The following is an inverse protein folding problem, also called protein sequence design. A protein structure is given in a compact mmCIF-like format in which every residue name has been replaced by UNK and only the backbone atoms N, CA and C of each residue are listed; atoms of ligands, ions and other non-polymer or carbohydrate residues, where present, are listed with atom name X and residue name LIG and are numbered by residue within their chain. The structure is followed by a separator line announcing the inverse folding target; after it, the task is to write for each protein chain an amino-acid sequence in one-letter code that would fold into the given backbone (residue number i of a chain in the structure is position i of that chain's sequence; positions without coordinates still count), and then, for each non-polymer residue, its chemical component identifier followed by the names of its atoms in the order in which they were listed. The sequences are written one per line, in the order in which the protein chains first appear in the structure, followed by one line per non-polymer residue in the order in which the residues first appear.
data_IF_823715195508
#
_entry.id   IF_823715195508
#
_cell.length_a   1.000
_cell.length_b   1.000
_cell.length_c   1.000
_cell.angle_alpha   90.00
_cell.angle_beta   90.00
_cell.angle_gamma   90.00
#
_symmetry.space_group_name_H-M   'P 1'
#
loop_
_entity.id
_entity.type
_entity.pdbx_description
1 polymer ?
#
# COMPACT_ATOMS: atom_id res chain seq x y z
N UNK A 1 10.17 -24.96 -5.92
CA UNK A 1 8.74 -24.10 -5.17
C UNK A 1 8.50 -24.31 -3.61
N UNK A 2 8.17 -25.06 -3.54
CA UNK A 2 7.78 -25.66 -1.88
C UNK A 2 8.80 -25.47 -1.03
N UNK A 3 10.50 -26.06 -1.17
CA UNK A 3 11.58 -26.02 -0.74
C UNK A 3 12.24 -24.62 -0.57
N UNK A 4 11.77 -23.77 -1.89
CA UNK A 4 12.58 -22.54 -1.76
C UNK A 4 12.06 -21.65 -0.88
N UNK A 5 10.74 -21.60 -0.75
CA UNK A 5 9.68 -20.95 -0.20
C UNK A 5 10.13 -21.20 1.16
N UNK A 6 9.80 -22.08 1.19
CA UNK A 6 10.59 -22.82 3.00
C UNK A 6 11.90 -21.79 3.20
N UNK A 7 12.71 -22.05 2.52
CA UNK A 7 13.98 -21.52 2.34
C UNK A 7 13.87 -20.07 3.19
N UNK A 8 13.41 -19.01 1.97
CA UNK A 8 12.43 -17.96 2.62
C UNK A 8 12.20 -17.94 3.48
N UNK A 9 11.05 -18.35 3.64
CA UNK A 9 10.36 -18.03 5.29
C UNK A 9 11.60 -18.48 6.21
N UNK A 10 12.32 -19.37 6.45
CA UNK A 10 13.08 -19.93 7.29
C UNK A 10 14.35 -18.25 7.51
N UNK A 11 15.05 -18.03 6.61
CA UNK A 11 15.34 -17.00 6.76
C UNK A 11 14.82 -15.63 6.91
N UNK A 12 13.66 -15.45 6.92
CA UNK A 12 12.93 -14.72 7.32
C UNK A 12 12.30 -14.58 8.91
N UNK A 13 12.30 -15.88 8.90
CA UNK A 13 12.54 -16.08 10.90
C UNK A 13 13.31 -16.25 11.33
N UNK A 14 14.60 -16.28 10.81
CA UNK A 14 15.91 -15.72 11.40
C UNK A 14 16.34 -14.46 11.08
N UNK A 15 16.12 -13.50 10.29
CA UNK A 15 16.14 -12.33 10.40
C UNK A 15 15.24 -11.16 11.81
N UNK A 16 13.82 -12.55 11.95
CA UNK A 16 13.24 -11.76 12.99
C UNK A 16 13.79 -12.22 14.74
N UNK A 17 14.55 -12.99 14.82
CA UNK A 17 15.37 -13.80 15.85
C UNK A 17 17.09 -13.33 15.69
N UNK A 18 17.54 -12.33 15.09
CA UNK A 18 19.09 -11.52 15.14
C UNK A 18 18.99 -11.04 16.21
N UNK A 19 20.46 -11.07 17.02
CA UNK A 19 20.58 -10.42 18.20
C UNK A 19 21.26 -9.40 17.69
N UNK A 20 21.91 -9.28 17.18
CA UNK A 20 22.69 -8.21 16.27
C UNK A 20 22.19 -7.48 15.38
N UNK A 21 23.08 -6.48 15.16
CA UNK A 21 22.45 -5.29 14.01
C UNK A 21 23.48 -6.03 12.59
N UNK A 22 24.60 -7.06 13.36
CA UNK A 22 25.75 -7.24 11.87
C UNK A 22 25.12 -8.70 11.36
N UNK A 23 24.39 -9.32 11.91
CA UNK A 23 23.73 -10.49 11.80
C UNK A 23 22.45 -10.09 11.11
N UNK A 24 22.01 -9.29 11.19
CA UNK A 24 20.59 -8.97 10.80
C UNK A 24 20.99 -8.49 9.23
N UNK A 25 21.99 -7.95 9.06
CA UNK A 25 22.34 -7.05 7.62
C UNK A 25 22.98 -8.31 6.78
N UNK A 26 23.68 -9.04 7.34
CA UNK A 26 23.59 -10.75 6.77
C UNK A 26 22.64 -11.29 5.98
N UNK A 27 21.84 -11.44 6.97
CA UNK A 27 20.38 -12.16 6.54
C UNK A 27 19.76 -11.76 6.08
N UNK A 28 19.55 -10.30 5.89
CA UNK A 28 18.81 -9.68 5.20
C UNK A 28 19.78 -9.40 3.58
N UNK A 29 20.33 -9.22 2.93
CA UNK A 29 21.24 -9.66 2.07
C UNK A 29 20.82 -10.63 1.54
N UNK A 30 21.35 -11.85 2.17
CA UNK A 30 21.15 -13.76 2.06
C UNK A 30 19.23 -13.39 1.14
N UNK A 31 18.82 -12.91 1.97
CA UNK A 31 17.38 -12.83 1.90
C UNK A 31 16.93 -12.38 0.86
N UNK A 32 18.03 -11.13 -0.16
CA UNK A 32 17.58 -10.07 -0.74
C UNK A 32 17.90 -10.99 -2.08
N UNK A 33 19.54 -11.70 -2.19
CA UNK A 33 19.92 -12.10 -2.90
C UNK A 33 18.98 -13.61 -3.28
N UNK A 34 18.45 -14.60 -2.89
CA UNK A 34 17.57 -15.51 -2.59
C UNK A 34 16.25 -15.24 -3.70
N UNK A 35 15.44 -13.68 -2.91
CA UNK A 35 14.60 -13.42 -3.41
C UNK A 35 14.63 -12.77 -4.38
N UNK A 36 15.65 -12.48 -5.22
CA UNK A 36 16.09 -11.87 -6.57
C UNK A 36 15.98 -12.80 -7.64
N UNK A 37 16.98 -13.73 -7.49
CA UNK A 37 17.39 -15.21 -8.02
C UNK A 37 15.57 -16.26 -8.32
N UNK A 38 15.40 -16.01 -7.02
CA UNK A 38 14.08 -16.26 -7.30
C UNK A 38 13.06 -16.22 -8.56
N UNK A 39 13.03 -14.67 -8.11
CA UNK A 39 12.40 -13.35 -9.29
C UNK A 39 12.72 -13.99 -10.67
N UNK A 40 13.82 -14.02 -10.90
CA UNK A 40 14.68 -13.81 -11.93
C UNK A 40 14.18 -15.41 -12.79
N UNK A 41 14.54 -16.62 -11.82
CA UNK A 41 14.23 -17.90 -12.58
C UNK A 41 13.03 -18.46 -12.68
N UNK A 42 11.66 -17.38 -11.83
CA UNK A 42 9.86 -17.22 -12.76
C UNK A 42 9.75 -16.39 -13.12
N UNK A 43 10.19 -16.10 -14.25
CA UNK A 43 9.81 -15.06 -15.69
C UNK A 43 8.44 -14.63 -16.02
N UNK A 44 7.63 -15.79 -15.55
CA UNK A 44 6.29 -16.01 -15.25
C UNK A 44 5.24 -14.99 -14.16
N UNK A 45 6.62 -14.88 -13.23
CA UNK A 45 5.94 -14.07 -11.76
C UNK A 45 5.94 -12.60 -11.89
N UNK A 46 6.66 -11.93 -12.91
CA UNK A 46 6.52 -10.13 -13.56
C UNK A 46 4.72 -10.09 -13.50
N UNK A 47 3.98 -10.71 -14.70
CA UNK A 47 2.38 -10.85 -14.73
C UNK A 47 1.89 -10.94 -13.90
N UNK A 48 1.52 -12.22 -12.61
CA UNK A 48 1.68 -11.99 -11.67
C UNK A 48 1.46 -10.94 -10.71
N UNK A 49 3.13 -10.73 -10.39
CA UNK A 49 3.74 -9.41 -9.35
C UNK A 49 2.79 -8.15 -10.02
N UNK A 50 3.13 -7.96 -11.40
CA UNK A 50 1.61 -6.32 -11.50
C UNK A 50 0.31 -6.84 -11.93
N UNK A 51 -0.26 -8.11 -11.46
CA UNK A 51 -1.57 -8.47 -11.73
C UNK A 51 -2.08 -7.82 -10.24
N UNK A 52 -1.57 -8.54 -8.80
CA UNK A 52 -1.82 -7.37 -8.08
C UNK A 52 -2.15 -6.46 -7.57
N UNK A 53 -1.15 -5.41 -7.95
CA UNK A 53 -1.19 -3.98 -7.74
C UNK A 53 -2.24 -3.45 -9.21
N UNK A 54 -2.23 -4.23 -10.23
CA UNK A 54 -3.36 -3.59 -11.33
C UNK A 54 -4.48 -3.91 -10.86
N UNK A 55 -4.95 -5.19 -9.77
CA UNK A 55 -6.47 -5.00 -9.61
C UNK A 55 -6.75 -4.30 -8.41
N UNK A 56 -5.33 -3.94 -7.64
CA UNK A 56 -6.01 -3.05 -6.17
C UNK A 56 -6.56 -1.34 -6.79
N UNK A 57 -5.72 -1.44 -8.32
CA UNK A 57 -5.93 0.20 -9.33
C UNK A 57 -7.35 -0.18 -10.30
N UNK A 58 -7.86 -0.94 -10.65
CA UNK A 58 -9.23 -1.90 -10.76
C UNK A 58 -10.17 -1.83 -9.85
N UNK A 59 -9.98 -2.17 -8.42
CA UNK A 59 -10.47 -1.98 -7.72
C UNK A 59 -10.80 -0.64 -7.31
N UNK A 60 -10.10 0.47 -6.60
CA UNK A 60 -10.02 1.60 -6.55
C UNK A 60 -11.05 2.50 -7.22
N UNK A 61 -11.05 2.10 -8.97
CA UNK A 61 -11.35 2.72 -9.51
C UNK A 61 -13.35 2.29 -10.02
N UNK A 62 -13.34 1.23 -9.74
CA UNK A 62 -14.77 0.47 -9.42
C UNK A 62 -15.24 1.51 -7.98
N UNK A 63 -14.68 1.36 -6.85
CA UNK A 63 -15.26 2.41 -5.54
C UNK A 63 -15.66 3.77 -6.39
N UNK A 64 -14.48 4.35 -6.84
CA UNK A 64 -14.69 5.88 -6.80
C UNK A 64 -15.98 5.52 -7.60
N UNK A 65 -16.18 5.06 -8.51
CA UNK A 65 -17.52 4.99 -10.05
C UNK A 65 -18.91 4.39 -8.71
N UNK A 66 -18.63 3.96 -8.42
CA UNK A 66 -19.65 3.14 -7.44
C UNK A 66 -20.29 4.64 -6.39
N UNK A 67 -19.61 5.17 -5.58
CA UNK A 67 -19.56 6.42 -4.52
C UNK A 67 -20.24 7.41 -5.46
N UNK A 68 -19.23 8.02 -6.67
CA UNK A 68 -20.04 8.87 -7.52
C UNK A 68 -21.32 8.77 -8.06
N UNK A 69 -21.60 7.22 -8.74
CA UNK A 69 -22.71 7.57 -8.82
C UNK A 69 -23.92 7.61 -7.74
N UNK A 70 -24.22 6.78 -6.15
CA UNK A 70 -24.90 6.85 -6.00
C UNK A 70 -24.65 8.29 -4.91
N UNK A 71 -23.50 9.20 -4.87
CA UNK A 71 -23.85 10.46 -4.28
C UNK A 71 -24.27 11.21 -5.26
N UNK A 72 -23.82 11.09 -6.54
CA UNK A 72 -24.61 12.05 -7.63
C UNK A 72 -26.09 11.95 -7.51
N UNK A 73 -26.91 10.57 -7.53
CA UNK A 73 -28.04 10.39 -7.66
C UNK A 73 -29.07 11.18 -6.21
N UNK A 74 -27.92 10.69 -5.21
CA UNK A 74 -28.68 11.46 -3.91
C UNK A 74 -29.02 12.74 -3.75
N UNK A 75 -27.93 13.60 -4.18
CA UNK A 75 -27.78 15.06 -4.67
C UNK A 75 -28.71 15.60 -5.10
N UNK A 76 -28.53 15.16 -6.73
CA UNK A 76 -30.07 15.30 -6.96
C UNK A 76 -31.25 15.11 -7.14
N UNK A 77 -31.66 14.69 -5.90
CA UNK A 77 -32.98 14.03 -5.29
C UNK A 77 -33.63 13.34 -6.01
N UNK A 78 -33.47 12.22 -7.17
CA UNK A 78 -34.10 11.29 -7.78
C UNK A 78 -35.46 11.36 -7.04
N UNK A 79 -36.77 11.48 -7.91
CA UNK A 79 -37.83 11.12 -7.18
C UNK A 79 -37.96 9.62 -6.42
N UNK A 80 -37.37 8.61 -7.25
CA UNK A 80 -37.50 7.51 -7.07
C UNK A 80 -36.88 7.08 -5.78
N UNK A 81 -35.65 7.67 -5.32
CA UNK A 81 -35.22 7.59 -4.02
C UNK A 81 -35.41 8.04 -2.89
N UNK A 82 -36.34 9.34 -3.31
CA UNK A 82 -37.40 10.04 -1.99
C UNK A 82 -38.05 9.58 -1.18
N UNK A 83 -38.86 8.40 -2.36
CA UNK A 83 -40.20 7.83 -1.50
C UNK A 83 -39.88 5.79 -1.76
N UNK A 84 -39.07 5.35 -2.18
CA UNK A 84 -38.57 4.23 -2.07
C UNK A 84 -37.51 3.89 -1.09
N UNK A 85 -37.51 4.23 0.34
CA UNK A 85 -36.70 3.84 1.40
C UNK A 85 -37.33 2.16 1.82
N UNK A 86 -36.89 1.51 2.83
CA UNK A 86 -37.23 0.69 3.41
C UNK A 86 -37.03 0.64 4.50
N UNK A 87 -37.63 -0.37 5.39
CA UNK A 87 -37.68 -0.49 7.31
C UNK A 87 -37.99 0.77 7.64
N UNK A 88 -36.78 1.37 8.28
CA UNK A 88 -37.08 2.72 9.20
C UNK A 88 -35.88 3.71 8.83
N UNK A 89 -35.49 3.71 7.19
CA UNK A 89 -35.59 4.81 6.46
C UNK A 89 -36.34 5.41 5.06
N UNK A 90 -37.17 5.69 5.00
CA UNK A 90 -38.04 6.30 4.21
C UNK A 90 -37.72 6.91 2.44
N UNK A 91 -36.72 8.00 3.03
CA UNK A 91 -35.86 8.98 1.79
C UNK A 91 -34.17 8.43 1.88
N UNK A 92 -33.76 7.87 1.00
CA UNK A 92 -32.41 7.74 0.16
C UNK A 92 -31.63 8.72 0.44
N UNK A 93 -31.98 9.68 0.01
CA UNK A 93 -31.04 11.15 -0.14
C UNK A 93 -31.12 11.60 0.96
N UNK A 94 -31.43 11.47 1.91
CA UNK A 94 -31.33 11.87 3.25
C UNK A 94 -30.74 11.43 4.55
N UNK A 95 -29.86 11.69 5.38
CA UNK A 95 -29.10 11.12 6.77
C UNK A 95 -30.03 9.74 7.10
N UNK A 96 -29.36 9.13 7.52
CA UNK A 96 -30.17 7.92 8.57
C UNK A 96 -30.81 8.37 9.43
N UNK A 97 -32.03 8.13 10.05
CA UNK A 97 -32.35 9.31 10.90
C UNK A 97 -32.58 8.41 12.32
N UNK A 98 -31.86 7.21 12.46
CA UNK A 98 -31.86 6.19 13.48
C UNK A 98 -30.72 5.50 13.44
N UNK A 99 -29.38 5.95 12.48
CA UNK A 99 -27.95 5.08 12.16
C UNK A 99 -28.44 3.70 12.13
N UNK A 100 -29.14 3.16 12.09
CA UNK A 100 -29.57 1.75 11.94
C UNK A 100 -28.70 1.14 10.50
N UNK A 101 -28.13 1.53 9.70
CA UNK A 101 -27.21 1.55 8.62
C UNK A 101 -25.89 1.74 9.01
N UNK A 102 -25.22 2.76 9.56
CA UNK A 102 -24.03 2.62 9.88
C UNK A 102 -23.34 1.75 11.27
N UNK A 103 -24.53 1.36 12.32
CA UNK A 103 -24.30 0.92 12.82
C UNK A 103 -24.55 -0.84 12.25
N UNK A 104 -25.29 -1.43 11.75
CA UNK A 104 -25.00 -2.72 10.31
C UNK A 104 -23.64 -2.59 10.07
N UNK A 105 -23.11 -1.49 9.64
CA UNK A 105 -22.04 -1.51 8.84
C UNK A 105 -20.68 -1.78 9.76
N UNK A 106 -21.20 -1.09 10.63
CA UNK A 106 -19.94 -1.43 11.85
C UNK A 106 -19.59 -2.49 12.79
N UNK A 107 -20.88 -3.30 12.59
CA UNK A 107 -20.88 -4.35 13.39
C UNK A 107 -20.43 -5.83 11.78
N UNK A 108 -21.05 -5.69 10.95
CA UNK A 108 -20.39 -6.44 10.32
C UNK A 108 -18.53 -6.51 9.55
N UNK A 109 -18.02 -5.18 9.69
CA UNK A 109 -16.84 -4.53 9.73
C UNK A 109 -16.13 -5.30 11.44
N UNK A 110 -16.60 -5.45 12.68
CA UNK A 110 -16.23 -5.86 13.66
C UNK A 110 -15.76 -6.98 13.47
N UNK A 111 -17.35 -7.99 13.26
CA UNK A 111 -17.45 -9.13 12.84
C UNK A 111 -15.85 -9.67 11.71
N UNK A 112 -15.77 -8.92 10.32
CA UNK A 112 -14.82 -9.00 9.92
C UNK A 112 -13.48 -9.34 10.53
N UNK A 113 -13.07 -8.16 11.39
CA UNK A 113 -11.91 -7.44 11.98
C UNK A 113 -11.56 -8.91 13.13
N UNK A 114 -12.95 -9.14 13.67
CA UNK A 114 -12.66 -10.54 14.88
C UNK A 114 -12.19 -12.12 14.56
N UNK A 115 -12.99 -12.22 13.16
CA UNK A 115 -13.09 -13.38 12.47
C UNK A 115 -11.87 -14.06 12.07
N UNK A 116 -10.60 -13.06 12.30
CA UNK A 116 -8.89 -13.74 12.10
C UNK A 116 -9.02 -13.70 10.70
N UNK A 117 -9.52 -14.03 9.63
CA UNK A 117 -9.15 -13.69 8.42
C UNK A 117 -8.84 -12.61 7.42
N UNK A 118 -9.51 -11.51 8.34
CA UNK A 118 -9.07 -9.73 7.99
C UNK A 118 -7.70 -9.83 8.99
N UNK A 119 -6.77 -10.13 9.65
CA UNK A 119 -5.17 -10.38 10.18
C UNK A 119 -4.87 -11.57 9.42
N UNK A 120 -4.67 -12.04 8.66
CA UNK A 120 -4.40 -13.16 7.40
C UNK A 120 -4.15 -12.70 6.33
N UNK A 121 -4.74 -11.61 5.58
CA UNK A 121 -5.22 -11.06 4.64
C UNK A 121 -4.03 -9.31 4.57
N UNK A 122 -4.88 -9.15 6.01
CA UNK A 122 -3.27 -8.09 6.10
C UNK A 122 -1.89 -7.77 6.58
N UNK A 123 -1.80 -8.95 6.97
CA UNK A 123 -0.65 -9.67 7.64
C UNK A 123 0.66 -10.65 6.54
N UNK A 124 -0.23 -10.40 5.17
CA UNK A 124 0.70 -10.67 3.74
C UNK A 124 1.09 -9.63 3.19
N UNK A 125 0.76 -8.41 4.01
CA UNK A 125 1.12 -6.78 3.52
C UNK A 125 2.93 -6.88 4.24
N UNK A 126 3.87 -6.75 3.25
CA UNK A 126 5.27 -5.94 3.48
C UNK A 126 4.65 -4.86 4.55
N UNK A 127 5.55 -5.10 5.88
CA UNK A 127 5.53 -4.23 6.66
C UNK A 127 4.02 -3.99 7.62
N UNK A 128 3.42 -4.50 7.19
CA UNK A 128 1.95 -4.58 8.24
C UNK A 128 1.64 -5.78 9.36
N UNK A 129 1.80 -4.87 10.64
CA UNK A 129 1.31 -4.98 11.38
C UNK A 129 -0.09 -5.35 11.79
N UNK A 130 -0.48 -6.73 11.33
CA UNK A 130 -1.47 -7.39 11.89
C UNK A 130 -2.60 -7.03 12.61
N UNK A 131 -1.89 -6.59 14.20
CA UNK A 131 -2.35 -6.42 15.30
C UNK A 131 -2.81 -4.76 14.87
N UNK A 132 -2.11 -3.83 14.94
CA UNK A 132 -2.09 -2.41 14.97
C UNK A 132 -3.59 -2.02 13.95
N UNK A 133 -3.63 -2.99 12.44
CA UNK A 133 -4.57 -2.80 11.59
C UNK A 133 -5.97 -3.11 12.35
N UNK A 134 -5.44 -4.42 13.09
CA UNK A 134 -7.28 -4.81 13.89
C UNK A 134 -7.45 -3.67 14.46
N UNK A 135 -6.91 -2.98 15.33
CA UNK A 135 -7.32 -1.57 16.45
C UNK A 135 -7.91 -0.73 15.52
N UNK A 136 -6.86 -0.32 14.43
CA UNK A 136 -7.20 0.53 13.72
C UNK A 136 -8.21 0.79 13.10
N UNK A 137 -8.78 -0.76 11.85
CA UNK A 137 -9.94 -0.99 11.82
C UNK A 137 -11.32 -0.98 12.63
N UNK A 138 -10.80 -1.40 13.81
CA UNK A 138 -11.94 -1.29 14.95
C UNK A 138 -12.14 -0.08 15.01
N UNK A 139 -11.01 0.70 15.33
CA UNK A 139 -11.27 2.26 15.41
C UNK A 139 -12.22 3.04 14.67
N UNK A 140 -12.10 2.51 13.30
CA UNK A 140 -12.66 3.03 12.05
C UNK A 140 -14.10 2.91 12.03
N UNK A 141 -14.51 1.44 12.63
CA UNK A 141 -16.19 0.76 12.79
C UNK A 141 -16.88 1.80 13.78
N UNK A 142 -15.71 2.14 14.59
CA UNK A 142 -16.73 3.30 15.58
C UNK A 142 -16.92 4.82 15.15
N UNK A 143 -16.12 5.20 14.38
CA UNK A 143 -16.25 6.76 13.79
C UNK A 143 -16.99 6.44 12.64
N UNK A 144 -17.48 5.42 12.19
CA UNK A 144 -18.27 5.31 11.07
C UNK A 144 -19.58 5.84 11.09
N UNK A 145 -19.76 5.44 12.76
CA UNK A 145 -21.44 5.73 13.35
C UNK A 145 -21.74 7.38 12.98
N UNK A 146 -21.08 7.94 13.95
CA UNK A 146 -21.21 9.77 13.54
C UNK A 146 -21.10 10.29 11.96
N UNK A 147 -20.14 9.25 11.57
CA UNK A 147 -19.86 9.66 9.98
C UNK A 147 -21.16 9.43 9.13
N UNK A 148 -22.04 8.45 9.92
CA UNK A 148 -23.57 8.15 9.06
C UNK A 148 -24.26 9.81 8.96
N UNK A 149 -24.63 10.50 10.23
CA UNK A 149 -25.26 11.11 10.10
C UNK A 149 -24.95 12.84 8.73
N UNK A 150 -23.45 12.46 8.57
CA UNK A 150 -23.38 13.38 6.67
C UNK A 150 -23.24 13.05 5.68
N UNK A 151 -23.71 11.75 5.52
CA UNK A 151 -24.08 11.36 4.33
C UNK A 151 -25.49 10.91 4.24
N UNK A 152 -25.89 10.51 2.74
CA UNK A 152 -27.22 9.97 2.73
C UNK A 152 -27.19 8.30 3.06
N UNK A 153 -28.51 8.50 3.49
CA UNK A 153 -29.12 6.79 3.48
C UNK A 153 -28.70 5.66 2.66
N UNK A 154 -28.71 6.11 1.50
CA UNK A 154 -28.25 5.79 -0.01
C UNK A 154 -26.68 5.45 0.08
N UNK A 155 -25.64 5.96 0.58
CA UNK A 155 -24.77 5.79 0.51
C UNK A 155 -24.29 4.98 1.76
N UNK A 156 -24.54 5.14 2.94
CA UNK A 156 -25.04 4.07 4.12
C UNK A 156 -25.19 2.93 3.91
N UNK A 157 -26.05 2.66 3.19
CA UNK A 157 -26.59 1.66 2.57
C UNK A 157 -25.49 0.52 1.19
N UNK A 158 -24.77 1.43 0.80
CA UNK A 158 -24.12 0.93 -0.34
C UNK A 158 -23.11 0.62 0.89
N UNK A 159 -22.85 1.07 2.02
CA UNK A 159 -21.10 1.11 2.74
C UNK A 159 -21.78 -0.27 3.47
N UNK A 160 -23.03 -0.44 4.04
CA UNK A 160 -23.31 -1.53 4.81
C UNK A 160 -23.63 -2.91 4.30
N UNK A 161 -23.92 -3.03 2.99
CA UNK A 161 -24.34 -4.22 1.84
C UNK A 161 -23.05 -4.67 1.66
N UNK A 162 -21.60 -3.64 1.41
CA UNK A 162 -20.62 -4.43 0.80
C UNK A 162 -19.62 -5.25 1.99
N UNK A 163 -19.84 -4.19 3.29
CA UNK A 163 -19.50 -5.02 4.49
C UNK A 163 -20.32 -6.53 5.07
N UNK A 164 -21.60 -6.30 4.43
CA UNK A 164 -21.77 -7.91 4.62
C UNK A 164 -21.62 -8.63 3.73
N UNK A 165 -21.82 -8.03 2.66
CA UNK A 165 -21.14 -8.88 1.44
C UNK A 165 -20.09 -9.68 1.78
N UNK A 166 -18.50 -8.81 2.26
CA UNK A 166 -17.60 -8.79 2.32
C UNK A 166 -17.54 -9.85 3.69
N UNK A 167 -17.96 -9.49 4.24
CA UNK A 167 -18.26 -10.33 5.95
C UNK A 167 -18.76 -11.82 5.71
N UNK A 168 -19.83 -11.99 5.01
CA UNK A 168 -20.06 -13.36 4.51
C UNK A 168 -19.11 -13.71 3.70
N UNK A 169 -18.35 -13.52 2.52
CA UNK A 169 -17.76 -14.23 1.76
C UNK A 169 -16.30 -14.61 2.32
N UNK A 170 -16.04 -13.82 3.21
CA UNK A 170 -15.12 -13.65 4.20
C UNK A 170 -15.36 -15.20 5.21
N UNK A 171 -16.38 -15.17 5.87
CA UNK A 171 -16.76 -16.60 6.58
C UNK A 171 -17.16 -17.89 6.32
N UNK A 172 -17.63 -17.17 4.35
CA UNK A 172 -17.92 -18.85 3.86
C UNK A 172 -16.92 -19.11 3.26
N UNK A 173 -15.46 -18.38 3.02
CA UNK A 173 -14.13 -19.02 2.95
C UNK A 173 -12.94 -19.12 3.98
N UNK A 174 -13.64 -18.70 5.23
CA UNK A 174 -13.24 -19.35 6.00
C UNK A 174 -13.72 -20.80 6.74
N UNK A 175 -14.45 -21.12 6.02
CA UNK A 175 -14.94 -22.95 6.47
C UNK A 175 -14.48 -23.51 5.58
N UNK A 176 -13.86 -24.19 6.11
CA UNK A 176 -12.60 -25.76 5.70
C UNK A 176 -13.29 -26.54 4.97
N UNK A 177 -14.61 -26.78 5.08
CA UNK A 177 -15.34 -27.34 4.44
C UNK A 177 -15.59 -26.67 2.54
N UNK A 178 -16.01 -25.38 2.86
CA UNK A 178 -16.37 -24.83 1.97
C UNK A 178 -14.94 -24.94 0.93
N UNK A 179 -13.38 -24.48 1.49
CA UNK A 179 -12.58 -24.30 0.84
C UNK A 179 -11.86 -26.07 0.24
N UNK A 180 -12.25 -26.62 0.97
CA UNK A 180 -12.18 -28.13 0.34
C UNK A 180 -12.52 -28.45 -0.74
N UNK A 181 -14.40 -28.34 -0.70
CA UNK A 181 -14.98 -27.92 -1.91
C UNK A 181 -14.39 -27.75 -2.96
N UNK A 182 -13.81 -26.01 -2.82
CA UNK A 182 -13.26 -25.37 -3.97
C UNK A 182 -11.85 -25.89 -4.40
N UNK A 183 -11.56 -26.87 -3.50
CA UNK A 183 -9.86 -27.07 -3.59
C UNK A 183 -8.97 -26.04 -3.43
N UNK A 184 -9.62 -24.71 -2.63
CA UNK A 184 -8.47 -24.02 -1.99
C UNK A 184 -7.68 -24.78 -0.81
N UNK A 185 -5.87 -24.40 -1.09
CA UNK A 185 -5.14 -24.83 0.33
C UNK A 185 -5.78 -24.23 1.81
N UNK A 186 -6.30 -25.09 2.90
CA UNK A 186 -6.41 -24.76 4.00
C UNK A 186 -5.54 -24.15 4.12
N UNK A 187 -5.68 -22.56 4.97
CA UNK A 187 -4.94 -21.44 5.79
C UNK A 187 -4.02 -22.71 6.69
N UNK A 188 -3.15 -22.81 6.90
CA UNK A 188 -2.42 -22.97 8.52
C UNK A 188 -2.18 -21.93 8.91
N UNK A 189 -2.03 -22.15 9.95
CA UNK A 189 -1.91 -21.56 10.82
C UNK A 189 -0.79 -20.78 10.65
N UNK A 190 -0.36 -19.45 9.83
CA UNK A 190 1.08 -18.47 9.74
C UNK A 190 1.54 -18.53 11.33
N UNK A 191 2.48 -19.02 11.76
CA UNK A 191 2.45 -18.93 13.19
C UNK A 191 3.17 -17.49 13.03
N UNK A 192 2.94 -16.00 13.63
CA UNK A 192 3.38 -14.61 13.78
C UNK A 192 4.80 -15.27 14.13
N UNK A 193 6.65 -14.54 13.38
CA UNK A 193 7.32 -14.33 13.92
C UNK A 193 7.21 -13.43 15.27
N UNK A 194 7.43 -13.83 16.05
CA UNK A 194 7.14 -13.40 17.59
C UNK A 194 7.88 -11.65 17.50
N UNK A 195 8.82 -11.07 16.79
CA UNK A 195 9.49 -9.96 16.69
C UNK A 195 8.99 -8.45 16.22
N UNK A 196 7.80 -9.41 15.68
CA UNK A 196 6.75 -7.42 15.10
C UNK A 196 6.51 -6.80 16.68
N UNK A 197 6.58 -6.99 17.52
CA UNK A 197 6.58 -6.24 18.65
C UNK A 197 7.50 -4.88 19.26
N UNK A 198 8.63 -5.66 18.72
CA UNK A 198 9.68 -4.56 19.08
C UNK A 198 10.50 -3.63 17.64
N UNK A 199 9.74 -3.67 16.36
CA UNK A 199 10.21 -2.56 15.58
C UNK A 199 9.23 -1.40 15.40
N UNK A 200 10.29 0.03 15.40
CA UNK A 200 10.07 1.11 15.63
C UNK A 200 8.75 1.77 14.25
N UNK A 201 8.21 2.60 14.54
CA UNK A 201 7.03 3.44 14.43
C UNK A 201 6.97 3.36 12.67
N UNK A 202 5.74 3.35 12.06
CA UNK A 202 5.59 3.28 10.77
C UNK A 202 6.61 4.43 9.93
N UNK A 203 6.59 5.21 10.57
CA UNK A 203 7.50 6.98 10.31
C UNK A 203 8.84 6.80 9.80
N UNK A 204 9.55 5.50 10.80
CA UNK A 204 10.75 5.26 10.77
C UNK A 204 11.35 4.15 9.08
N UNK A 205 9.95 3.46 9.05
CA UNK A 205 10.40 2.35 8.06
C UNK A 205 10.01 3.04 6.43
N UNK A 206 9.02 4.20 6.95
CA UNK A 206 8.90 5.20 4.88
C UNK A 206 10.29 6.53 5.60
N UNK A 207 10.65 6.88 6.06
CA UNK A 207 11.63 7.84 5.91
C UNK A 207 12.53 7.62 5.64
N UNK A 208 13.36 6.34 5.21
CA UNK A 208 14.58 6.18 4.65
C UNK A 208 14.26 6.05 3.33
N UNK A 209 12.60 6.05 2.67
CA UNK A 209 12.64 5.84 1.10
C UNK A 209 11.58 6.83 0.69
N UNK A 210 11.26 7.69 1.65
CA UNK A 210 11.02 9.41 1.18
C UNK A 210 12.34 9.67 0.93
N UNK A 211 13.15 9.90 1.74
CA UNK A 211 14.72 10.87 1.64
C UNK A 211 15.03 10.16 0.45
N UNK A 212 15.03 9.04 -0.16
CA UNK A 212 15.65 8.67 -1.24
C UNK A 212 14.62 8.95 -2.79
N UNK A 213 13.54 9.62 -2.09
CA UNK A 213 12.89 10.16 -3.19
C UNK A 213 12.80 11.55 -3.50
N UNK A 214 13.30 12.21 -2.69
CA UNK A 214 13.75 13.52 -3.16
C UNK A 214 14.85 13.72 -3.97
N UNK A 215 14.48 14.25 -5.22
CA UNK A 215 15.44 14.44 -6.27
C UNK A 215 16.65 15.62 -6.16
N UNK A 216 15.77 16.81 -5.10
CA UNK A 216 16.44 18.01 -4.90
C UNK A 216 17.57 18.16 -4.10
N UNK A 217 18.11 17.36 -3.24
CA UNK A 217 19.63 17.07 -2.22
C UNK A 217 20.15 16.02 -2.95
N UNK A 218 20.33 14.98 -3.68
CA UNK A 218 20.64 14.36 -4.75
C UNK A 218 21.39 15.65 -5.83
N UNK A 219 20.86 16.33 -6.40
CA UNK A 219 21.38 17.42 -7.54
C UNK A 219 22.11 18.45 -6.37
N UNK A 220 21.79 18.62 -5.63
CA UNK A 220 22.98 19.93 -4.51
C UNK A 220 24.05 19.13 -4.59
N UNK A 221 24.14 18.15 -3.59
CA UNK A 221 25.56 17.01 -3.03
C UNK A 221 26.20 16.64 -5.02
N UNK A 222 25.85 16.80 -5.98
CA UNK A 222 26.14 16.11 -7.21
C UNK A 222 27.10 17.21 -8.01
N UNK A 223 26.02 18.42 -7.79
CA UNK A 223 26.95 19.97 -8.18
C UNK A 223 27.78 20.41 -7.21
N UNK A 224 27.63 20.25 -5.49
CA UNK A 224 28.73 20.66 -4.79
C UNK A 224 30.08 20.00 -5.01
N UNK A 225 29.79 18.28 -5.27
CA UNK A 225 31.45 18.09 -5.83
C UNK A 225 31.38 17.97 -7.17
N UNK A 226 31.04 18.40 -7.75
CA UNK A 226 31.68 18.91 -9.45
C UNK A 226 31.84 20.07 -9.06
N UNK A 227 31.62 21.26 -8.53
CA UNK A 227 31.78 22.12 -8.37
C UNK A 227 33.78 22.39 -7.53
N UNK A 228 33.71 21.92 -6.21
CA UNK A 228 34.85 21.23 -5.32
C UNK A 228 35.96 20.55 -6.06
N UNK A 229 35.66 19.62 -7.28
CA UNK A 229 36.87 19.39 -8.29
C UNK A 229 37.55 20.37 -9.58
N UNK A 230 36.74 21.53 -9.80
CA UNK A 230 37.23 22.49 -10.35
C UNK A 230 38.08 23.30 -9.75
N UNK A 231 38.04 23.52 -8.65
CA UNK A 231 39.15 24.68 -8.04
C UNK A 231 40.54 24.48 -8.35
N UNK A 232 41.14 25.54 -9.07
CA UNK A 232 42.99 24.99 -8.93
C UNK A 232 43.35 26.01 -7.57
N UNK A 233 44.68 24.78 -7.45
CA UNK A 233 45.20 25.14 -6.06
C UNK A 233 45.69 26.34 -5.98
N UNK A 234 46.09 27.35 -4.54
CA UNK A 234 46.49 28.44 -4.77
C UNK A 234 48.15 28.12 -4.64
N UNK A 235 48.49 29.05 -5.81
CA UNK A 235 50.15 29.14 -5.75
C UNK A 235 50.99 29.11 -7.14
N UNK A 236 49.99 29.28 -8.00
CA UNK A 236 50.44 28.98 -9.44
C UNK A 236 50.03 30.38 -10.10
N UNK A 237 51.95 31.02 -10.65
CA UNK A 237 51.87 32.09 -11.45
C UNK A 237 50.56 31.97 -12.62
N UNK A 238 50.01 33.16 -12.65
CA UNK A 238 49.44 33.36 -14.62
C UNK A 238 50.43 33.57 -15.03
N UNK A 239 50.84 32.52 -16.03
CA UNK A 239 51.26 32.58 -17.50
C UNK A 239 49.95 33.61 -18.38
N UNK A 240 50.98 34.65 -18.53
CA UNK A 240 49.89 35.66 -19.47
C UNK A 240 50.25 35.21 -20.63
N UNK A 241 49.86 34.02 -21.73
CA UNK A 241 50.20 34.15 -22.80
C UNK A 241 49.87 34.54 -24.02
N UNK A 242 50.88 35.73 -24.30
CA UNK A 242 50.28 36.54 -26.04
C UNK A 242 49.95 36.03 -26.87
N UNK A 243 48.91 35.80 -26.99
CA UNK A 243 48.57 35.44 -28.59
C UNK A 243 49.10 36.38 -29.98
N UNK A 244 49.84 36.20 -30.61
CA UNK A 244 50.08 37.26 -31.59
C UNK A 244 48.89 37.09 -32.65
N UNK A 245 47.92 38.20 -33.04
CA UNK A 245 46.91 38.09 -34.13
C UNK A 245 48.06 37.81 -35.19
N UNK A 246 47.68 36.88 -36.18
CA UNK A 246 47.82 37.11 -37.44
C UNK A 246 47.05 37.42 -38.59
N UNK A 247 47.14 38.08 -39.16
CA UNK A 247 46.88 38.82 -40.11
C UNK A 247 46.13 37.89 -41.12
N UNK A 248 44.48 37.63 -41.40
CA UNK A 248 44.27 36.86 -42.64
C UNK A 248 44.25 37.93 -44.23
N UNK A 249 45.29 36.63 -44.42
CA UNK A 249 45.27 37.15 -46.22
C UNK A 249 43.88 36.83 -46.74
N UNK A 250 43.95 38.35 -47.39
CA UNK A 250 42.91 38.27 -48.71
C UNK A 250 43.54 37.36 -49.96
N UNK A 251 42.90 36.46 -50.47
CA UNK A 251 42.98 35.91 -52.09
C UNK A 251 41.55 35.07 -52.75
N UNK A 252 40.76 36.36 -53.44
CA UNK A 252 40.42 36.17 -54.08
C UNK A 252 41.03 35.13 -55.31
N UNK A 253 40.01 35.14 -56.48
CA UNK A 253 39.76 34.23 -57.97
C UNK A 253 38.91 33.11 -57.19
N UNK A 254 38.11 33.11 -58.39
CA UNK A 254 37.77 33.26 -59.67
C UNK A 254 35.89 33.53 -59.41
#
# INVERSE_FOLDING_TARGET
MRAEAESLQKINLQMSQARSAGEYERLFHEYTEKTKEFKGRHKGGLRKSLLLPGLGVAQAALFISQFSAVQSLAKDKLPAMTHEGALWFTDLTMPDPFYGLPIICSIATLAMVRSGTFGDAMGQMPGGNADIMKKVMTGVSFIMIPMGGYVSSAVALLWASNALISAGQNMLLANKGVRRVLGLPIQGVVQRPKSAAEGGSWLEQVAPSLSAMSPFKQRSKAAATAAAAAAPAPGTRVAVNYVPHKPRRKGKLS
#
